data_IF_493165382958
#
_entry.id   IF_493165382958
#
_cell.length_a   1.000
_cell.length_b   1.000
_cell.length_c   1.000
_cell.angle_alpha   90.00
_cell.angle_beta   90.00
_cell.angle_gamma   90.00
#
_symmetry.space_group_name_H-M   'P 1'
#
loop_
_entity.id
_entity.type
_entity.pdbx_description
1 polymer ?
#
# COMPACT_ATOMS: atom_id res chain seq x y z
N UNK A 1 -51.03 35.75 42.94
CA UNK A 1 -49.81 34.23 42.99
C UNK A 1 -49.37 34.17 41.59
N UNK A 2 -48.77 34.79 41.05
CA UNK A 2 -47.32 33.99 41.26
C UNK A 2 -47.42 32.47 41.20
N UNK A 3 -47.11 32.48 39.65
CA UNK A 3 -46.08 31.17 39.32
C UNK A 3 -45.90 31.15 38.05
N UNK A 4 -44.23 31.15 37.38
CA UNK A 4 -44.31 31.37 36.13
C UNK A 4 -43.78 29.68 35.75
N UNK A 5 -44.23 28.78 34.78
CA UNK A 5 -43.55 27.72 34.12
C UNK A 5 -42.16 28.04 33.41
N UNK A 6 -41.28 27.36 34.36
CA UNK A 6 -40.03 27.65 33.46
C UNK A 6 -39.63 26.43 32.39
N UNK A 7 -38.90 27.08 31.36
CA UNK A 7 -38.09 26.81 30.46
C UNK A 7 -37.02 25.42 31.04
N UNK A 8 -37.46 24.63 30.16
CA UNK A 8 -36.08 23.32 29.89
C UNK A 8 -35.99 22.91 28.36
N UNK A 9 -34.64 23.90 28.12
CA UNK A 9 -34.33 23.95 26.83
C UNK A 9 -33.11 22.98 27.10
N UNK A 10 -33.35 21.71 26.21
CA UNK A 10 -32.53 20.43 26.30
C UNK A 10 -31.08 21.14 25.51
N UNK A 11 -30.42 21.35 25.64
CA UNK A 11 -29.09 21.98 25.23
C UNK A 11 -28.80 20.06 25.40
N UNK A 12 -28.69 19.60 23.62
CA UNK A 12 -27.33 18.35 22.81
C UNK A 12 -26.28 19.22 22.82
N UNK A 13 -25.59 18.29 24.15
CA UNK A 13 -23.79 19.37 23.46
C UNK A 13 -23.46 18.54 22.34
N UNK A 14 -22.92 19.40 21.20
CA UNK A 14 -22.70 19.19 20.21
C UNK A 14 -21.07 19.31 20.98
N UNK A 15 -20.37 17.75 21.33
CA UNK A 15 -19.33 17.81 21.46
C UNK A 15 -18.36 17.63 20.23
N UNK A 16 -17.81 19.12 20.19
CA UNK A 16 -16.57 19.53 19.07
C UNK A 16 -15.57 18.35 19.62
N UNK A 17 -15.02 17.68 18.47
CA UNK A 17 -13.88 16.72 18.60
C UNK A 17 -12.19 17.89 19.41
N UNK A 18 -12.30 17.95 20.01
CA UNK A 18 -10.57 18.85 20.55
C UNK A 18 -9.95 18.14 19.58
N UNK A 19 -9.07 19.11 18.99
CA UNK A 19 -7.50 18.57 18.46
C UNK A 19 -7.02 17.77 19.68
N UNK A 20 -7.02 16.49 19.65
CA UNK A 20 -6.29 15.47 20.85
C UNK A 20 -5.34 16.07 21.32
N UNK A 21 -4.69 16.65 22.41
CA UNK A 21 -3.80 16.98 22.98
C UNK A 21 -3.24 15.43 23.89
N UNK A 22 -1.65 15.84 24.46
CA UNK A 22 -1.73 14.25 24.89
C UNK A 22 -2.20 14.36 26.40
N UNK A 23 -2.99 13.25 26.60
CA UNK A 23 -3.30 12.85 28.18
C UNK A 23 -2.11 13.20 29.09
N UNK A 24 -2.36 14.01 29.75
CA UNK A 24 -1.91 14.15 31.33
C UNK A 24 -2.49 13.48 32.59
N UNK A 25 -1.26 13.37 33.41
CA UNK A 25 -2.00 12.53 34.47
C UNK A 25 -3.28 13.52 35.04
N UNK A 26 -4.73 12.98 35.82
CA UNK A 26 -5.74 13.83 35.91
C UNK A 26 -5.41 13.80 37.06
N UNK A 27 -4.93 12.96 38.13
CA UNK A 27 -4.69 12.77 39.21
C UNK A 27 -3.09 12.41 39.67
N UNK A 28 -2.77 13.04 40.70
CA UNK A 28 -1.22 12.72 40.86
C UNK A 28 -0.52 11.43 42.21
N UNK A 29 -0.75 10.59 40.44
CA UNK A 29 -0.09 9.31 41.20
C UNK A 29 1.45 9.28 41.75
N UNK A 30 1.47 9.19 42.77
CA UNK A 30 3.28 9.52 43.14
C UNK A 30 4.25 8.40 42.21
N UNK A 31 4.63 8.77 40.86
CA UNK A 31 4.99 8.27 40.43
C UNK A 31 6.63 8.47 40.66
N UNK A 32 7.99 8.09 40.69
CA UNK A 32 9.43 8.41 41.15
C UNK A 32 9.64 9.30 39.32
N UNK A 33 10.96 9.92 40.39
CA UNK A 33 11.34 11.23 39.25
C UNK A 33 12.36 10.26 38.33
N UNK A 34 12.24 9.18 38.17
CA UNK A 34 12.95 8.50 37.45
C UNK A 34 12.75 8.58 35.64
N UNK A 35 13.62 9.11 35.32
CA UNK A 35 13.74 9.50 33.28
C UNK A 35 14.07 8.18 32.53
N UNK A 36 13.32 7.83 32.41
CA UNK A 36 13.28 6.25 31.48
C UNK A 36 12.16 6.78 30.44
N UNK A 37 12.40 7.54 29.52
CA UNK A 37 11.34 8.08 28.68
C UNK A 37 10.46 6.85 28.07
N UNK A 38 9.08 6.92 27.53
CA UNK A 38 8.50 6.18 26.81
C UNK A 38 7.65 6.64 26.21
N UNK A 39 7.51 6.14 24.82
CA UNK A 39 6.48 7.01 23.69
C UNK A 39 4.77 6.31 24.01
N UNK A 40 3.84 6.63 23.66
CA UNK A 40 2.91 5.97 24.11
C UNK A 40 1.82 6.30 23.58
N UNK A 41 0.44 5.46 22.89
CA UNK A 41 -0.61 6.01 22.38
C UNK A 41 -0.22 6.19 20.84
N UNK A 42 -1.46 6.36 19.80
CA UNK A 42 -1.51 6.38 18.65
C UNK A 42 -0.62 7.40 18.04
N UNK A 43 -0.71 8.71 19.19
CA UNK A 43 0.35 9.87 18.30
C UNK A 43 1.47 9.87 19.16
N UNK A 44 1.92 8.85 19.73
CA UNK A 44 3.66 8.60 20.35
C UNK A 44 3.79 9.91 21.16
N UNK A 45 3.05 9.57 22.22
CA UNK A 45 3.63 10.89 23.06
C UNK A 45 4.55 10.39 23.92
N UNK A 46 5.46 11.16 24.18
CA UNK A 46 6.43 11.16 25.18
C UNK A 46 6.04 11.39 26.59
N UNK A 47 6.46 10.30 27.66
CA UNK A 47 6.37 10.68 28.99
C UNK A 47 7.29 10.13 29.56
N UNK A 48 7.97 10.65 30.97
CA UNK A 48 9.18 10.76 31.45
C UNK A 48 9.39 9.05 32.03
N UNK A 49 8.33 8.49 32.28
CA UNK A 49 8.31 7.05 32.64
C UNK A 49 7.39 6.18 32.53
N UNK A 50 7.46 4.79 32.40
CA UNK A 50 6.13 4.34 32.11
C UNK A 50 4.53 4.92 33.39
N UNK A 51 4.80 4.79 34.20
CA UNK A 51 4.39 5.32 35.44
C UNK A 51 3.43 6.39 35.07
N UNK A 52 4.24 7.67 34.55
CA UNK A 52 3.59 8.91 33.97
C UNK A 52 2.85 8.15 32.79
N UNK A 53 2.90 7.50 31.92
CA UNK A 53 2.23 7.29 31.03
C UNK A 53 0.70 6.48 31.45
N UNK A 54 1.07 5.70 32.12
CA UNK A 54 -0.40 5.19 32.82
C UNK A 54 -1.41 6.03 34.19
N UNK A 55 -0.41 6.89 34.17
CA UNK A 55 -1.25 7.92 34.91
C UNK A 55 -2.08 9.11 33.67
N UNK A 56 -1.84 8.89 32.95
CA UNK A 56 -2.27 9.32 31.66
C UNK A 56 -3.20 8.66 30.86
N UNK A 57 -3.20 7.14 31.60
CA UNK A 57 -4.27 6.15 31.17
C UNK A 57 -3.64 5.21 29.98
N UNK A 58 -2.80 4.88 29.79
CA UNK A 58 -1.74 4.16 28.62
C UNK A 58 -1.17 3.24 29.54
N UNK A 59 -1.53 1.82 29.10
CA UNK A 59 -0.57 0.40 29.17
C UNK A 59 0.31 0.43 28.73
N UNK A 60 1.10 -0.55 29.42
CA UNK A 60 2.69 -0.84 28.80
C UNK A 60 2.90 -1.17 27.21
N UNK A 61 1.50 -2.21 27.13
CA UNK A 61 1.39 -2.41 25.61
C UNK A 61 0.73 -1.76 24.57
N UNK A 62 0.67 -0.18 25.41
CA UNK A 62 0.25 1.03 24.21
C UNK A 62 1.29 2.14 24.01
N UNK A 63 2.63 1.72 24.78
CA UNK A 63 4.08 2.62 24.42
C UNK A 63 5.11 1.37 23.31
N UNK A 64 5.95 1.97 23.21
CA UNK A 64 6.70 1.76 21.96
C UNK A 64 7.93 1.17 22.36
N UNK A 65 8.20 -0.30 22.26
CA UNK A 65 9.25 -1.10 23.34
C UNK A 65 10.68 -0.13 22.79
N UNK A 66 11.42 -0.14 23.66
CA UNK A 66 12.84 0.01 23.44
C UNK A 66 13.81 -1.18 23.24
N UNK A 67 14.73 -0.32 22.95
CA UNK A 67 15.84 -0.87 21.93
C UNK A 67 16.25 -1.95 23.19
N UNK A 68 16.34 -3.33 22.31
CA UNK A 68 17.70 -4.29 22.97
C UNK A 68 18.88 -3.93 23.26
N UNK A 69 19.57 -4.12 24.21
CA UNK A 69 20.98 -2.93 24.35
C UNK A 69 21.70 -4.82 24.34
N UNK A 70 21.29 -5.76 23.76
CA UNK A 70 21.84 -7.14 23.10
C UNK A 70 21.84 -6.84 21.36
N UNK A 71 21.47 -6.22 21.01
CA UNK A 71 21.24 -5.70 19.39
C UNK A 71 22.18 -4.89 18.73
N UNK A 72 23.25 -5.20 18.40
CA UNK A 72 24.32 -3.82 17.69
C UNK A 72 23.43 -3.43 16.10
N UNK A 73 22.72 -2.53 15.84
CA UNK A 73 22.58 -1.81 14.40
C UNK A 73 23.23 -0.88 13.82
N UNK A 74 23.63 -0.60 12.49
CA UNK A 74 24.28 0.08 11.72
C UNK A 74 23.50 1.75 12.32
N UNK A 75 23.99 2.79 12.19
CA UNK A 75 24.18 4.00 12.52
C UNK A 75 23.30 4.70 11.34
N UNK A 76 23.15 3.92 10.30
CA UNK A 76 22.26 4.39 8.92
C UNK A 76 20.63 5.11 9.70
N UNK A 77 20.43 6.50 9.39
CA UNK A 77 19.41 6.53 9.19
C UNK A 77 17.96 6.54 8.34
N UNK A 78 17.18 5.50 8.18
CA UNK A 78 15.85 4.76 7.47
C UNK A 78 15.18 4.87 8.17
N UNK A 79 14.20 6.06 9.00
CA UNK A 79 12.81 5.95 10.09
C UNK A 79 12.37 5.02 9.33
N UNK A 80 11.79 3.69 10.26
CA UNK A 80 10.63 3.25 10.30
C UNK A 80 9.63 3.77 11.58
N UNK A 81 8.04 3.34 10.68
CA UNK A 81 7.10 3.73 12.27
C UNK A 81 6.12 1.76 11.84
N UNK A 82 6.74 1.57 13.68
CA UNK A 82 6.02 0.13 13.22
C UNK A 82 4.79 -0.28 14.31
N UNK A 83 3.74 -0.89 14.24
CA UNK A 83 2.62 -1.66 14.99
C UNK A 83 1.63 -0.26 14.86
N UNK A 84 0.83 -0.63 15.86
CA UNK A 84 -0.14 0.08 15.33
C UNK A 84 -0.32 1.70 16.05
N UNK A 85 0.99 1.63 16.96
CA UNK A 85 1.13 2.93 17.96
C UNK A 85 2.50 3.92 16.84
N UNK A 86 2.57 3.53 15.99
CA UNK A 86 3.36 3.88 14.65
C UNK A 86 4.69 4.45 15.77
N UNK A 87 5.29 3.43 16.21
CA UNK A 87 6.26 3.88 16.57
C UNK A 87 7.75 4.28 15.96
N UNK A 88 8.53 5.51 15.84
CA UNK A 88 9.55 5.59 15.03
C UNK A 88 10.69 4.85 15.50
N UNK A 89 11.74 4.41 14.90
CA UNK A 89 12.64 4.08 14.86
C UNK A 89 13.79 3.91 13.75
N UNK A 90 14.94 4.55 14.08
CA UNK A 90 16.01 5.17 13.23
C UNK A 90 15.86 4.48 11.85
N UNK A 91 16.18 2.85 11.85
CA UNK A 91 16.05 2.24 10.81
C UNK A 91 15.40 0.23 11.17
N UNK A 92 15.43 -0.28 10.34
CA UNK A 92 14.32 -1.62 10.32
C UNK A 92 15.13 -2.50 11.56
N UNK A 93 16.44 -2.29 11.93
CA UNK A 93 17.00 -3.22 12.86
C UNK A 93 16.66 -2.69 13.78
N UNK A 94 16.75 -1.56 14.49
CA UNK A 94 16.39 -0.61 15.86
C UNK A 94 14.78 -0.97 15.74
N UNK A 95 13.90 -1.41 14.72
CA UNK A 95 12.66 -1.95 15.38
C UNK A 95 12.61 -3.25 15.48
N UNK A 96 13.82 -4.25 14.67
CA UNK A 96 13.33 -5.58 15.27
C UNK A 96 14.10 -5.80 16.32
N UNK A 97 14.88 -5.21 17.18
CA UNK A 97 15.81 -5.36 18.18
C UNK A 97 14.42 -5.12 19.17
N UNK A 98 13.96 -4.21 18.93
CA UNK A 98 12.40 -3.59 19.63
C UNK A 98 11.31 -4.33 19.37
N UNK A 99 12.03 -5.98 18.87
CA UNK A 99 10.64 -7.21 18.72
C UNK A 99 9.51 -6.84 17.34
N UNK A 100 9.65 -6.00 16.81
CA UNK A 100 8.71 -5.80 15.30
C UNK A 100 9.24 -6.57 14.50
N UNK A 101 8.55 -7.30 13.57
CA UNK A 101 8.40 -8.01 11.98
C UNK A 101 9.36 -6.70 11.04
N UNK A 102 9.58 -7.02 10.23
CA UNK A 102 9.68 -5.69 8.76
C UNK A 102 8.49 -5.88 8.54
N UNK A 103 7.51 -6.56 8.45
CA UNK A 103 5.71 -6.79 8.31
C UNK A 103 4.87 -5.68 9.10
N UNK A 104 5.29 -5.48 9.74
CA UNK A 104 4.84 -4.48 11.00
C UNK A 104 5.00 -3.39 10.58
N UNK A 105 6.12 -2.86 9.71
CA UNK A 105 7.39 -1.50 9.97
C UNK A 105 6.44 -0.75 8.52
N UNK A 106 6.26 0.72 8.49
CA UNK A 106 6.38 1.64 7.38
C UNK A 106 7.67 2.48 6.95
N UNK A 107 7.97 2.29 6.00
CA UNK A 107 9.39 3.32 5.89
C UNK A 107 8.06 4.90 6.14
N UNK A 108 9.29 5.62 6.56
CA UNK A 108 9.02 6.91 6.84
C UNK A 108 9.09 7.54 5.42
N UNK A 109 8.72 9.05 5.45
CA UNK A 109 9.00 9.87 4.08
C UNK A 109 10.46 9.84 4.33
N UNK A 110 10.82 10.39 3.32
CA UNK A 110 12.33 11.28 3.54
C UNK A 110 12.37 12.83 3.83
N UNK A 111 12.77 13.28 4.51
CA UNK A 111 13.01 14.69 4.74
C UNK A 111 13.57 15.58 3.57
N UNK A 112 14.25 14.82 2.24
CA UNK A 112 15.19 15.43 1.58
C UNK A 112 14.03 15.71 0.11
N UNK A 113 12.76 14.98 0.63
CA UNK A 113 11.94 15.29 -0.48
C UNK A 113 10.59 15.76 -0.10
N UNK A 114 10.79 17.09 -0.97
CA UNK A 114 9.45 18.15 -0.96
C UNK A 114 8.54 18.16 -1.38
N UNK A 115 7.11 17.22 -1.33
CA UNK A 115 5.91 16.90 -1.58
C UNK A 115 4.99 18.01 -1.33
N UNK A 116 3.99 17.81 -2.16
CA UNK A 116 2.98 18.87 -2.25
C UNK A 116 1.78 18.54 -1.11
N UNK A 117 0.92 19.22 -0.65
CA UNK A 117 0.51 19.10 0.51
C UNK A 117 -1.30 18.56 0.57
N UNK A 118 -1.27 18.07 -0.66
CA UNK A 118 -2.32 17.80 -1.19
C UNK A 118 -2.54 16.53 -1.36
N UNK A 119 -3.84 16.30 -0.68
CA UNK A 119 -4.36 15.00 0.14
C UNK A 119 -5.26 13.93 -1.00
N UNK A 120 -4.07 13.34 -1.41
CA UNK A 120 -4.61 11.72 -1.81
C UNK A 120 -4.47 10.81 -1.69
N UNK A 121 -4.76 9.95 -0.70
CA UNK A 121 -4.23 9.07 0.60
C UNK A 121 -3.73 7.49 -0.63
N UNK A 122 -2.87 7.15 -0.41
CA UNK A 122 -2.75 5.54 -0.61
C UNK A 122 -1.87 5.22 0.13
N UNK A 123 -2.02 3.68 -0.51
CA UNK A 123 -1.62 2.77 0.70
C UNK A 123 -0.84 2.01 -0.03
N UNK A 124 1.04 1.31 0.62
CA UNK A 124 1.92 1.36 -0.37
C UNK A 124 2.34 -0.04 0.66
N UNK A 125 2.91 -1.08 -0.27
CA UNK A 125 4.15 -2.20 -0.17
C UNK A 125 3.06 -3.73 0.02
N UNK A 126 3.07 -4.23 0.34
CA UNK A 126 2.92 -5.44 1.69
C UNK A 126 2.02 -5.05 3.05
N UNK A 127 3.13 -4.44 3.65
CA UNK A 127 1.81 -4.34 5.22
C UNK A 127 1.23 -2.84 4.79
N UNK A 128 1.22 -2.69 3.63
CA UNK A 128 -0.33 -1.59 3.50
C UNK A 128 0.14 -0.02 4.32
N UNK A 129 1.22 0.19 3.84
CA UNK A 129 1.34 1.70 4.01
C UNK A 129 0.79 2.69 3.85
N UNK A 130 0.29 3.74 4.93
CA UNK A 130 -0.57 5.03 4.08
C UNK A 130 0.31 6.03 4.05
N UNK A 131 -0.03 6.86 3.16
CA UNK A 131 0.46 7.88 2.54
C UNK A 131 -0.34 8.87 2.28
N UNK A 132 0.41 10.39 2.57
CA UNK A 132 -0.95 11.25 2.59
C UNK A 132 -1.12 11.56 0.91
N UNK A 133 -0.30 11.29 0.19
CA UNK A 133 0.15 11.18 -1.43
C UNK A 133 1.22 9.91 -1.88
N UNK A 134 1.05 10.25 -3.52
CA UNK A 134 1.93 9.53 -3.88
C UNK A 134 3.42 9.72 -3.97
N UNK A 135 3.47 11.19 -3.80
CA UNK A 135 4.88 11.65 -3.54
C UNK A 135 5.34 11.28 -2.05
N UNK A 136 4.51 11.34 -0.94
CA UNK A 136 4.72 10.87 0.26
C UNK A 136 5.40 9.38 0.15
N UNK A 137 5.03 8.64 -0.81
CA UNK A 137 4.89 7.45 -0.51
C UNK A 137 6.19 7.35 -1.06
N UNK A 138 6.43 7.87 -2.29
CA UNK A 138 7.38 7.89 -3.28
C UNK A 138 8.60 8.26 -2.42
N UNK A 139 8.92 9.34 -1.51
CA UNK A 139 9.94 9.48 -0.52
C UNK A 139 10.21 8.58 0.34
N UNK A 140 9.40 8.05 0.56
CA UNK A 140 9.20 6.79 1.47
C UNK A 140 10.43 5.11 0.60
N UNK A 141 10.01 5.01 -0.52
CA UNK A 141 11.05 4.42 -1.57
C UNK A 141 9.98 3.90 -2.50
N UNK A 142 8.53 4.01 -2.09
CA UNK A 142 7.36 3.28 -3.11
C UNK A 142 7.87 3.82 -4.20
N UNK A 143 7.23 2.68 -5.35
CA UNK A 143 6.93 3.72 -6.71
C UNK A 143 5.33 3.31 -6.74
N UNK A 144 4.64 3.64 -7.79
CA UNK A 144 3.52 4.20 -7.80
C UNK A 144 2.84 2.31 -7.94
N UNK A 145 3.73 1.73 -9.20
CA UNK A 145 3.16 -0.17 -9.21
C UNK A 145 2.80 -0.37 -7.54
N UNK A 146 3.58 -0.21 -6.69
CA UNK A 146 3.29 -0.54 -5.17
C UNK A 146 2.70 -0.23 -4.37
N UNK A 147 1.67 0.93 -4.93
CA UNK A 147 0.62 1.55 -4.65
C UNK A 147 -0.76 1.16 -5.25
N UNK A 148 -2.43 1.66 -3.49
CA UNK A 148 -3.15 1.60 -4.49
C UNK A 148 -3.48 2.78 -3.71
N UNK A 149 -4.37 3.60 -4.31
CA UNK A 149 -5.43 4.71 -3.97
C UNK A 149 -6.49 4.19 -2.48
N UNK A 150 -6.29 5.37 -2.19
CA UNK A 150 -7.28 4.69 -0.68
C UNK A 150 -8.88 5.14 -0.76
N UNK A 151 -9.89 4.56 -0.87
CA UNK A 151 -11.55 4.92 -0.39
C UNK A 151 -11.37 6.43 -0.06
N UNK A 152 -11.76 7.19 -0.55
CA UNK A 152 -12.29 8.35 -0.49
C UNK A 152 -13.49 8.62 0.53
N UNK A 153 -13.13 8.90 1.90
CA UNK A 153 -13.81 9.30 2.84
C UNK A 153 -14.91 10.00 2.86
N UNK A 154 -15.60 10.81 1.75
CA UNK A 154 -16.44 11.25 1.61
C UNK A 154 -17.67 10.44 0.54
N UNK A 155 -17.53 9.63 0.70
CA UNK A 155 -17.99 8.41 -0.37
C UNK A 155 -18.56 7.45 0.43
N UNK A 156 -20.04 7.35 1.26
CA UNK A 156 -20.33 6.33 1.72
C UNK A 156 -20.39 5.23 1.15
N UNK A 157 -20.17 4.12 0.82
CA UNK A 157 -20.58 2.61 0.66
C UNK A 157 -21.39 1.79 1.96
N UNK A 158 -21.76 0.71 1.09
CA UNK A 158 -22.47 0.09 2.17
C UNK A 158 -21.53 -0.85 2.46
N UNK A 159 -21.74 -1.78 3.69
CA UNK A 159 -20.83 -2.60 4.19
C UNK A 159 -20.87 -3.89 3.68
N UNK A 160 -21.39 -4.01 2.61
CA UNK A 160 -21.62 -5.52 1.78
C UNK A 160 -20.32 -5.80 1.55
N UNK A 161 -20.30 -6.76 1.95
CA UNK A 161 -18.26 -7.77 1.58
C UNK A 161 -18.41 -8.42 0.17
N UNK A 162 -17.83 -7.76 -1.04
CA UNK A 162 -17.77 -8.30 -2.29
C UNK A 162 -16.99 -7.81 -2.86
N UNK A 163 -15.81 -8.15 -2.69
CA UNK A 163 -14.21 -7.79 -2.82
C UNK A 163 -13.91 -7.63 -4.36
N UNK A 164 -12.99 -6.64 -4.94
CA UNK A 164 -12.85 -6.94 -6.16
C UNK A 164 -10.83 -6.06 -6.42
N UNK A 165 -10.60 -6.74 -7.35
CA UNK A 165 -9.20 -6.19 -7.29
C UNK A 165 -9.42 -5.01 -8.91
N UNK A 166 -8.77 -4.16 -8.65
CA UNK A 166 -8.89 -2.89 -9.25
C UNK A 166 -7.72 -2.48 -9.96
N UNK A 167 -7.55 -2.11 -11.57
CA UNK A 167 -6.23 -1.66 -11.89
C UNK A 167 -5.35 -2.46 -12.17
N UNK A 168 -4.03 -1.81 -12.78
CA UNK A 168 -2.95 -2.87 -12.98
C UNK A 168 -1.66 -3.64 -11.52
N UNK A 169 -2.26 -2.59 -10.68
CA UNK A 169 -1.85 -3.09 -9.28
C UNK A 169 -2.55 -4.11 -8.89
N UNK A 170 -3.95 -4.45 -9.03
CA UNK A 170 -4.16 -5.37 -8.34
C UNK A 170 -5.20 -5.22 -6.79
N UNK A 171 -5.60 -3.80 -6.94
CA UNK A 171 -5.62 -3.33 -5.72
C UNK A 171 -7.00 -3.68 -5.06
N UNK A 172 -6.67 -4.15 -3.93
CA UNK A 172 -8.04 -5.25 -3.25
C UNK A 172 -9.00 -3.64 -2.54
N UNK A 173 -10.21 -4.15 -2.84
CA UNK A 173 -11.59 -3.11 -2.10
C UNK A 173 -12.35 -4.17 -1.60
N UNK A 174 -12.90 -3.59 -0.85
CA UNK A 174 -14.08 -4.26 0.19
C UNK A 174 -15.52 -4.73 -0.69
N UNK A 175 -15.60 -3.67 -1.33
CA UNK A 175 -16.68 -3.73 -2.76
C UNK A 175 -16.67 -3.06 -3.83
N UNK A 176 -17.25 -3.27 -4.91
CA UNK A 176 -17.07 -1.62 -5.88
C UNK A 176 -17.47 -0.48 -5.87
N UNK A 177 -18.20 -0.28 -4.63
CA UNK A 177 -18.24 1.23 -4.23
C UNK A 177 -16.94 1.83 -3.54
N UNK A 178 -16.50 0.91 -2.67
CA UNK A 178 -14.66 1.31 -2.53
C UNK A 178 -13.86 1.79 -3.29
N UNK A 179 -13.95 0.53 -4.37
CA UNK A 179 -12.98 0.62 -5.56
C UNK A 179 -13.19 2.21 -5.96
N UNK A 180 -14.71 2.31 -6.25
CA UNK A 180 -14.88 3.62 -7.04
C UNK A 180 -15.00 4.80 -6.07
N UNK A 181 -14.90 5.18 -4.99
CA UNK A 181 -14.20 5.98 -4.12
C UNK A 181 -12.89 6.21 -3.87
N UNK A 182 -12.50 5.09 -4.21
CA UNK A 182 -10.71 5.63 -4.74
C UNK A 182 -10.14 5.77 -6.41
N UNK A 183 -11.30 5.78 -7.17
CA UNK A 183 -11.15 6.73 -8.63
C UNK A 183 -11.50 5.50 -9.30
N UNK A 184 -11.57 4.12 -9.04
CA UNK A 184 -11.84 3.01 -10.20
C UNK A 184 -12.70 2.93 -10.73
N UNK A 185 -13.36 2.76 -12.32
CA UNK A 185 -14.30 2.25 -12.91
C UNK A 185 -14.96 0.86 -12.65
N UNK A 186 -16.03 0.41 -13.11
CA UNK A 186 -16.59 -0.86 -12.94
C UNK A 186 -15.57 -2.05 -14.06
N UNK A 187 -15.11 -1.38 -14.99
CA UNK A 187 -13.88 -1.75 -16.30
C UNK A 187 -12.78 -1.84 -15.55
N UNK A 188 -12.45 -1.44 -14.41
CA UNK A 188 -11.34 -1.60 -14.09
C UNK A 188 -10.77 -2.58 -13.06
N UNK A 189 -11.95 -3.18 -12.86
CA UNK A 189 -12.02 -4.37 -12.16
C UNK A 189 -12.70 -5.68 -11.79
N UNK A 190 -11.96 -6.47 -11.21
CA UNK A 190 -12.21 -7.74 -11.52
C UNK A 190 -12.85 -8.29 -10.10
N UNK A 191 -13.76 -8.99 -10.03
CA UNK A 191 -14.25 -9.94 -8.61
C UNK A 191 -13.03 -10.99 -8.31
N UNK A 192 -12.61 -10.77 -7.31
CA UNK A 192 -12.06 -11.62 -6.51
C UNK A 192 -12.12 -12.93 -5.54
N UNK A 193 -11.32 -13.78 -5.88
CA UNK A 193 -11.78 -15.28 -5.86
C UNK A 193 -12.34 -15.03 -4.67
N UNK A 194 -13.44 -16.63 -3.92
CA UNK A 194 -14.12 -16.84 -2.73
C UNK A 194 -12.69 -16.94 -1.97
N UNK A 195 -12.20 -16.91 -1.11
CA UNK A 195 -11.33 -17.33 -0.22
C UNK A 195 -12.43 -19.11 0.75
N UNK A 196 -13.27 -19.53 0.29
CA UNK A 196 -14.15 -20.69 0.81
C UNK A 196 -13.71 -21.83 -0.16
N UNK A 197 -13.13 -21.54 -1.33
CA UNK A 197 -12.96 -22.08 -2.10
C UNK A 197 -11.55 -22.66 -2.80
N UNK A 198 -11.04 -23.41 -2.55
CA UNK A 198 -9.66 -24.40 -2.85
C UNK A 198 -9.37 -24.66 -4.11
N UNK A 199 -8.95 -24.43 -4.80
CA UNK A 199 -8.13 -24.17 -6.51
C UNK A 199 -6.78 -25.02 -6.08
N UNK A 200 -6.55 -25.87 -7.09
CA UNK A 200 -5.07 -25.91 -7.36
C UNK A 200 -4.36 -25.33 -8.14
N UNK A 201 -2.81 -25.26 -7.40
CA UNK A 201 -2.13 -23.88 -7.78
C UNK A 201 -1.52 -24.07 -9.45
N UNK A 202 -2.50 -25.06 -10.24
CA UNK A 202 -2.22 -25.22 -11.76
C UNK A 202 -2.22 -23.80 -12.65
N UNK A 203 -1.39 -23.39 -13.21
CA UNK A 203 -1.23 -21.64 -14.02
C UNK A 203 -2.16 -22.76 -14.87
N UNK A 204 -2.85 -22.56 -15.62
CA UNK A 204 -3.76 -22.44 -17.06
C UNK A 204 -4.87 -21.62 -17.32
N UNK A 205 -4.49 -19.94 -16.98
CA UNK A 205 -4.92 -18.94 -17.37
C UNK A 205 -6.32 -19.25 -18.01
N UNK A 206 -7.49 -18.39 -17.18
CA UNK A 206 -8.37 -18.12 -18.68
C UNK A 206 -9.22 -16.30 -17.90
N UNK A 207 -9.85 -15.99 -19.02
CA UNK A 207 -10.02 -14.71 -18.99
C UNK A 207 -11.85 -14.74 -18.65
N UNK A 208 -12.48 -14.18 -17.83
CA UNK A 208 -13.33 -14.23 -18.01
C UNK A 208 -14.33 -13.15 -17.79
N UNK A 209 -15.88 -12.93 -18.04
CA UNK A 209 -16.45 -12.28 -18.00
C UNK A 209 -16.24 -10.67 -18.57
N UNK A 210 -16.91 -9.90 -18.68
CA UNK A 210 -17.00 -8.27 -20.12
C UNK A 210 -15.62 -7.83 -19.71
N UNK A 211 -15.12 -7.85 -18.35
CA UNK A 211 -14.06 -7.27 -18.67
C UNK A 211 -12.31 -7.95 -19.13
N UNK A 212 -12.51 -8.93 -19.29
CA UNK A 212 -11.49 -9.78 -19.87
C UNK A 212 -10.26 -9.71 -18.23
N UNK A 213 -11.38 -10.17 -17.28
CA UNK A 213 -10.46 -10.57 -16.03
C UNK A 213 -9.28 -11.88 -16.00
N UNK A 214 -7.99 -12.11 -15.53
CA UNK A 214 -7.24 -12.88 -15.77
C UNK A 214 -7.33 -14.05 -14.45
N UNK A 215 -7.35 -15.31 -14.34
CA UNK A 215 -7.68 -15.60 -13.31
C UNK A 215 -6.86 -16.98 -13.69
N UNK A 216 -6.10 -17.59 -12.76
CA UNK A 216 -4.64 -18.33 -12.51
C UNK A 216 -5.53 -19.95 -13.18
N UNK A 217 -6.27 -20.12 -13.03
CA UNK A 217 -7.16 -21.05 -13.95
C UNK A 217 -8.94 -21.03 -13.49
N UNK A 218 -9.31 -22.21 -14.28
CA UNK A 218 -10.85 -22.20 -14.38
C UNK A 218 -11.75 -22.25 -12.92
N UNK A 219 -11.45 -22.78 -12.15
CA UNK A 219 -11.41 -22.98 -10.95
C UNK A 219 -11.56 -21.61 -10.04
N UNK A 220 -10.13 -20.73 -10.28
CA UNK A 220 -10.77 -19.68 -9.60
C UNK A 220 -11.29 -18.58 -10.36
N UNK A 221 -11.37 -18.30 -11.36
CA UNK A 221 -12.85 -17.62 -11.64
C UNK A 221 -14.15 -17.95 -11.61
N UNK A 222 -14.29 -19.32 -11.61
CA UNK A 222 -15.52 -19.67 -10.72
C UNK A 222 -15.45 -19.35 -9.48
N UNK A 223 -14.41 -19.75 -8.34
CA UNK A 223 -14.28 -19.07 -7.42
C UNK A 223 -14.82 -17.53 -7.03
N UNK A 224 -13.99 -16.99 -8.16
CA UNK A 224 -15.35 -15.65 -8.68
C UNK A 224 -16.03 -15.33 -8.65
N UNK A 225 -17.39 -16.50 -9.32
CA UNK A 225 -18.23 -16.14 -9.46
C UNK A 225 -18.31 -15.93 -11.04
N UNK A 226 -18.07 -16.33 -11.29
CA UNK A 226 -18.12 -16.79 -13.45
C UNK A 226 -18.77 -17.82 -13.68
N UNK A 227 -19.63 -18.08 -14.38
CA UNK A 227 -19.74 -20.01 -15.04
C UNK A 227 -18.99 -20.22 -15.79
N UNK A 228 -18.49 -21.30 -15.85
CA UNK A 228 -17.73 -22.10 -16.95
C UNK A 228 -17.04 -21.24 -18.15
N UNK A 229 -18.76 -21.25 -18.97
CA UNK A 229 -19.13 -20.76 -20.05
C UNK A 229 -18.75 -19.01 -19.86
N UNK A 230 -18.25 -19.02 -19.19
CA UNK A 230 -18.27 -16.78 -19.09
C UNK A 230 -16.76 -17.00 -18.83
N UNK A 231 -15.96 -17.56 -19.21
CA UNK A 231 -14.75 -17.68 -19.37
C UNK A 231 -14.30 -18.65 -20.51
N UNK A 232 -12.54 -17.64 -20.97
CA UNK A 232 -12.39 -18.17 -22.25
C UNK A 232 -11.02 -18.37 -21.83
N UNK A 233 -9.86 -19.54 -22.98
CA UNK A 233 -8.64 -19.99 -22.86
C UNK A 233 -8.10 -18.72 -23.35
N UNK A 234 -6.81 -18.70 -23.14
CA UNK A 234 -6.37 -17.20 -24.24
C UNK A 234 -5.90 -18.44 -25.48
N UNK A 235 -5.50 -17.44 -26.78
CA UNK A 235 -5.68 -18.11 -27.72
C UNK A 235 -3.91 -18.11 -27.97
N UNK A 236 -4.05 -19.53 -28.42
CA UNK A 236 -2.30 -20.45 -28.73
C UNK A 236 -1.79 -19.57 -29.04
N UNK A 237 -0.38 -19.03 -28.38
CA UNK A 237 0.74 -18.06 -29.08
C UNK A 237 1.03 -19.15 -30.26
N UNK A 238 1.54 -18.17 -31.36
CA UNK A 238 1.90 -19.06 -32.48
C UNK A 238 3.58 -19.34 -32.39
N UNK A 239 3.17 -20.39 -32.37
CA UNK A 239 4.85 -21.51 -31.94
C UNK A 239 5.68 -20.63 -32.44
N UNK A 240 6.68 -19.92 -31.55
CA UNK A 240 7.92 -19.20 -32.10
C UNK A 240 8.69 -20.32 -32.63
N UNK A 241 9.23 -20.95 -33.83
CA UNK A 241 10.36 -21.42 -33.75
C UNK A 241 11.67 -21.05 -33.45
N UNK A 242 12.03 -21.77 -32.14
CA UNK A 242 13.63 -21.30 -31.94
C UNK A 242 14.19 -22.18 -32.73
N UNK A 243 14.37 -21.82 -34.05
CA UNK A 243 15.64 -22.81 -34.09
C UNK A 243 16.79 -21.78 -34.72
N UNK A 244 16.93 -22.06 -33.25
CA UNK A 244 18.77 -20.94 -32.85
C UNK A 244 19.41 -21.74 -32.12
N UNK A 245 20.14 -23.31 -32.62
CA UNK A 245 20.83 -24.28 -31.93
C UNK A 245 21.29 -25.43 -32.73
N UNK A 246 22.30 -25.31 -33.43
CA UNK A 246 23.65 -26.19 -34.07
C UNK A 246 23.74 -25.70 -35.05
N UNK A 247 25.31 -26.22 -35.74
CA UNK A 247 26.45 -26.13 -35.13
C UNK A 247 27.86 -25.57 -35.65
N UNK A 248 28.94 -25.22 -35.44
CA UNK A 248 30.00 -25.29 -36.02
C UNK A 248 30.38 -26.60 -36.85
N UNK A 249 30.93 -25.65 -38.07
CA UNK A 249 32.17 -26.38 -39.16
C UNK A 249 32.02 -26.43 -40.08
N UNK A 250 33.56 -26.09 -40.67
CA UNK A 250 34.21 -25.55 -42.09
C UNK A 250 33.46 -25.45 -43.59
N UNK A 251 34.72 -24.10 -44.09
CA UNK A 251 35.38 -24.25 -45.11
C UNK A 251 34.72 -25.10 -46.86
N UNK A 252 34.74 -24.30 -47.93
CA UNK A 252 35.09 -24.73 -49.07
C UNK A 252 34.22 -24.23 -50.29
N UNK A 253 34.12 -23.52 -50.88
CA UNK A 253 34.30 -23.22 -52.60
C UNK A 253 32.86 -23.36 -53.20
N UNK A 254 32.48 -22.21 -53.67
CA UNK A 254 32.04 -21.91 -55.56
C UNK A 254 30.92 -21.32 -55.86
N UNK A 255 31.58 -20.30 -56.43
CA UNK A 255 30.51 -19.47 -57.75
C UNK A 255 29.56 -19.06 -57.09
N UNK A 256 28.54 -18.08 -58.16
CA UNK A 256 29.26 -17.09 -59.08
C UNK A 256 27.57 -15.96 -58.84
N UNK A 257 27.98 -14.98 -59.43
CA UNK A 257 27.08 -14.05 -59.98
C UNK A 257 26.49 -12.74 -59.15
N UNK A 258 26.92 -11.54 -58.81
CA UNK A 258 27.19 -10.61 -59.41
C UNK A 258 25.76 -9.60 -60.05
N UNK A 259 25.50 -8.87 -58.97
CA UNK A 259 25.04 -7.07 -59.63
C UNK A 259 24.47 -6.32 -58.35
N UNK A 260 24.64 -5.41 -58.02
CA UNK A 260 24.74 -3.95 -58.30
C UNK A 260 23.42 -2.96 -57.48
N UNK A 261 23.36 -2.44 -57.36
CA UNK A 261 23.19 -0.85 -57.16
C UNK A 261 23.46 -0.01 -55.60
N UNK A 262 23.90 0.61 -56.13
CA UNK A 262 24.05 1.57 -54.85
C UNK A 262 23.11 2.76 -54.70
N UNK A 263 22.97 3.54 -53.26
CA UNK A 263 22.84 5.31 -52.91
C UNK A 263 21.57 5.55 -53.67
N UNK A 264 20.59 5.99 -52.58
CA UNK A 264 21.79 7.34 -52.07
C UNK A 264 21.07 8.16 -50.91
N UNK A 265 21.67 8.45 -49.95
CA UNK A 265 20.87 9.18 -48.68
C UNK A 265 20.70 10.62 -48.99
N UNK A 266 19.66 11.29 -48.53
CA UNK A 266 19.51 12.66 -49.36
C UNK A 266 19.50 13.65 -47.54
N UNK A 267 20.67 14.08 -47.63
CA UNK A 267 20.38 15.17 -46.17
C UNK A 267 20.16 16.72 -46.47
N UNK A 268 18.96 17.00 -46.28
CA UNK A 268 18.82 18.69 -46.74
C UNK A 268 19.20 19.27 -45.82
N UNK A 269 20.23 20.04 -46.09
CA UNK A 269 20.78 21.39 -44.96
C UNK A 269 20.07 22.56 -45.23
N UNK A 270 20.07 23.80 -44.08
CA UNK A 270 19.07 24.78 -44.23
C UNK A 270 20.09 25.97 -44.54
N UNK A 271 19.80 27.03 -45.27
CA UNK A 271 20.44 28.35 -45.78
C UNK A 271 18.93 29.09 -45.69
N UNK A 272 18.56 30.05 -44.89
CA UNK A 272 18.96 31.52 -44.57
C UNK A 272 18.78 32.26 -45.82
N UNK A 273 17.90 33.15 -45.82
CA UNK A 273 17.87 34.68 -45.91
C UNK A 273 16.76 35.27 -45.25
#
# INVERSE_FOLDING_TARGET
MKLVSALFMTMVAVTVAQEEECPVATVATPCTADYTPVQCGPKSCEYSNLCGAEAAGFAEADCCPALSDEVMCTMEYVPVQCGANKCTYSNQCGATSAGFQETDCCPAQSEDVMCTMEYAPVQCGANKCMYSNQCGAGAAGFQETDCCPAASEDVVCTADYSPVQCGANQCMYSNQCGAGAAGFQETDCCPAPSPDVACTMDYRPVFCGANNCEYSNQCVGEAAGFAADDCEEPAPQPLQNTNEGESNEESSSSKMGAAFAMASVAVYTALVV
#
